data_IF_787524764802
#
_entry.id   IF_787524764802
#
_cell.length_a   1.000
_cell.length_b   1.000
_cell.length_c   1.000
_cell.angle_alpha   90.00
_cell.angle_beta   90.00
_cell.angle_gamma   90.00
#
_symmetry.space_group_name_H-M   'P 1'
#
loop_
_entity.id
_entity.type
_entity.pdbx_description
1 polymer ?
#
# COMPACT_ATOMS: atom_id res chain seq x y z
N UNK A 1 -23.80 -26.33 75.34
CA UNK A 1 -23.73 -26.73 74.10
C UNK A 1 -22.95 -25.93 72.79
N UNK A 2 -21.48 -26.01 72.58
CA UNK A 2 -20.73 -24.70 71.81
C UNK A 2 -20.63 -25.58 70.75
N UNK A 3 -20.37 -25.47 69.47
CA UNK A 3 -19.58 -25.98 68.21
C UNK A 3 -18.47 -24.44 68.23
N UNK A 4 -17.37 -24.86 68.41
CA UNK A 4 -16.36 -25.10 68.15
C UNK A 4 -15.90 -24.00 66.59
N UNK A 5 -14.46 -23.28 66.92
CA UNK A 5 -13.89 -22.40 65.37
C UNK A 5 -14.12 -22.97 64.57
N UNK A 6 -14.12 -22.47 63.32
CA UNK A 6 -13.01 -22.59 62.04
C UNK A 6 -12.80 -21.65 61.66
N UNK A 7 -11.29 -22.02 61.64
CA UNK A 7 -10.02 -21.52 61.00
C UNK A 7 -9.73 -21.98 59.59
N UNK A 8 -9.98 -20.87 58.56
CA UNK A 8 -9.07 -21.32 57.41
C UNK A 8 -8.73 -19.89 56.86
N UNK A 9 -7.38 -19.62 56.88
CA UNK A 9 -6.29 -19.33 55.45
C UNK A 9 -6.87 -18.10 54.64
N UNK A 10 -6.43 -17.11 54.65
CA UNK A 10 -5.81 -16.12 53.77
C UNK A 10 -5.42 -16.83 52.05
N UNK A 11 -6.05 -15.87 51.17
CA UNK A 11 -5.41 -16.11 49.88
C UNK A 11 -5.10 -14.68 49.40
N UNK A 12 -3.74 -14.31 49.53
CA UNK A 12 -3.27 -13.19 48.51
C UNK A 12 -3.41 -13.37 47.24
N UNK A 13 -4.13 -12.32 46.57
CA UNK A 13 -4.45 -12.22 45.11
C UNK A 13 -2.76 -11.23 44.81
N UNK A 14 -2.15 -12.22 44.22
CA UNK A 14 -1.25 -11.67 43.11
C UNK A 14 -1.75 -10.77 42.18
N UNK A 15 -1.25 -9.40 42.28
CA UNK A 15 -1.20 -8.29 41.22
C UNK A 15 -0.85 -9.02 39.70
N UNK A 16 -1.39 -9.42 39.01
CA UNK A 16 -0.61 -9.47 38.00
C UNK A 16 -0.38 -8.07 36.71
N UNK A 17 0.61 -7.86 36.94
CA UNK A 17 1.00 -6.45 35.90
C UNK A 17 0.97 -6.78 34.68
N UNK A 18 0.30 -7.14 33.47
CA UNK A 18 0.51 -7.17 32.52
C UNK A 18 0.90 -6.22 31.58
N UNK A 19 2.24 -6.26 31.24
CA UNK A 19 2.46 -5.15 30.62
C UNK A 19 1.75 -5.58 29.22
N UNK A 20 1.75 -4.50 28.78
CA UNK A 20 1.26 -4.11 27.35
C UNK A 20 2.11 -4.10 26.59
N UNK A 21 2.98 -5.28 25.74
CA UNK A 21 4.22 -5.17 25.01
C UNK A 21 2.70 -4.35 23.45
N UNK A 22 3.33 -3.63 23.74
CA UNK A 22 3.09 -2.60 22.43
C UNK A 22 3.22 -3.00 21.13
N UNK A 23 2.84 -4.05 20.08
CA UNK A 23 3.56 -4.37 19.09
C UNK A 23 3.56 -3.08 18.14
N UNK A 24 4.76 -2.45 18.00
CA UNK A 24 4.95 -1.46 17.19
C UNK A 24 4.63 -2.27 15.73
N UNK A 25 3.80 -2.02 15.16
CA UNK A 25 3.62 -2.35 13.85
C UNK A 25 4.35 -1.28 12.75
N UNK A 26 5.27 -1.92 12.18
CA UNK A 26 5.94 -1.58 11.23
C UNK A 26 4.81 -0.73 10.00
N UNK A 27 5.06 0.50 10.15
CA UNK A 27 4.16 1.46 9.23
C UNK A 27 4.55 0.99 7.79
N UNK A 28 3.45 -0.08 7.14
CA UNK A 28 3.59 -0.10 5.50
C UNK A 28 4.40 1.20 5.03
N UNK A 29 4.99 0.68 3.93
CA UNK A 29 5.86 2.23 4.06
C UNK A 29 5.26 2.58 2.64
N UNK A 30 3.67 2.20 2.74
CA UNK A 30 2.77 3.25 1.25
C UNK A 30 2.29 4.50 2.38
N UNK A 31 2.27 5.38 1.33
CA UNK A 31 2.32 6.80 1.56
C UNK A 31 0.72 7.11 0.36
N UNK A 32 -0.71 7.68 1.28
CA UNK A 32 -1.31 7.92 -0.11
C UNK A 32 -1.59 9.21 -0.13
N UNK A 33 -1.38 9.62 -1.51
CA UNK A 33 -0.98 10.96 -2.67
C UNK A 33 -3.35 11.09 -3.10
N UNK A 34 -3.69 10.12 -3.27
CA UNK A 34 -5.46 10.35 -3.28
C UNK A 34 -5.97 9.55 -2.47
N UNK A 35 -7.19 9.88 -1.88
CA UNK A 35 -7.91 8.83 -1.09
C UNK A 35 -7.64 8.71 0.34
N UNK A 36 -8.73 7.39 1.01
CA UNK A 36 -8.70 7.02 1.94
C UNK A 36 -8.36 5.76 1.56
N UNK A 37 -7.28 4.69 2.45
CA UNK A 37 -6.91 3.60 2.12
C UNK A 37 -7.51 2.43 2.80
N UNK A 38 -8.13 3.25 3.71
CA UNK A 38 -9.85 2.26 4.29
C UNK A 38 -10.68 2.44 3.50
N UNK A 39 -11.21 3.02 2.21
CA UNK A 39 -12.38 3.08 2.15
C UNK A 39 -12.27 2.52 0.47
N UNK A 40 -13.45 1.22 0.65
CA UNK A 40 -13.24 0.35 -0.38
C UNK A 40 -13.91 0.65 -1.68
N UNK A 41 -14.41 1.88 -2.01
CA UNK A 41 -15.96 2.25 -2.60
C UNK A 41 -14.94 3.82 -2.90
N UNK A 42 -13.86 4.18 -3.10
CA UNK A 42 -13.25 5.56 -3.39
C UNK A 42 -12.15 4.98 -4.05
N UNK A 43 -12.00 5.62 -5.23
CA UNK A 43 -10.22 5.82 -5.99
C UNK A 43 -9.42 6.07 -4.73
N UNK A 44 -8.26 5.67 -4.37
CA UNK A 44 -7.14 5.40 -3.86
C UNK A 44 -6.08 5.15 -4.75
N UNK A 45 -4.81 6.07 -4.51
CA UNK A 45 -3.65 5.47 -4.53
C UNK A 45 -2.42 5.74 -4.00
N UNK A 46 -1.58 5.06 -3.97
CA UNK A 46 -0.70 4.77 -2.52
C UNK A 46 0.77 4.38 -3.34
N UNK A 47 1.79 4.89 -2.81
CA UNK A 47 3.12 4.67 -3.49
C UNK A 47 4.08 4.61 -2.15
N UNK A 48 5.31 3.44 -2.39
CA UNK A 48 6.07 2.93 -1.68
C UNK A 48 7.01 3.18 -2.11
N UNK A 49 8.07 4.25 -1.23
CA UNK A 49 9.46 5.40 -1.86
C UNK A 49 10.35 4.15 -1.68
N UNK A 50 10.51 3.84 -0.56
CA UNK A 50 11.24 3.02 -0.38
C UNK A 50 11.85 1.76 -0.88
N UNK A 51 10.94 0.90 -1.97
CA UNK A 51 11.65 -0.26 -2.80
C UNK A 51 12.19 0.55 -4.24
N UNK A 52 12.80 1.12 -3.74
CA UNK A 52 13.83 1.92 -4.96
C UNK A 52 14.83 1.04 -5.33
N UNK A 53 14.93 0.12 -6.58
CA UNK A 53 16.05 -0.52 -6.79
C UNK A 53 17.30 0.82 -7.91
N UNK A 54 18.06 0.96 -7.95
CA UNK A 54 18.76 1.39 -9.17
C UNK A 54 18.53 1.11 -10.18
N UNK A 55 18.52 1.23 -11.49
CA UNK A 55 19.96 1.94 -12.14
C UNK A 55 19.85 3.45 -12.06
N UNK A 56 21.59 4.19 -12.33
CA UNK A 56 21.58 4.91 -11.60
C UNK A 56 21.11 6.42 -12.69
N UNK A 57 20.24 6.19 -13.60
CA UNK A 57 19.22 7.23 -14.38
C UNK A 57 17.81 7.16 -14.37
N UNK A 58 17.36 5.94 -13.53
CA UNK A 58 16.03 5.88 -13.68
C UNK A 58 15.50 5.00 -12.22
N UNK A 59 14.21 5.88 -11.39
CA UNK A 59 13.85 5.89 -10.25
C UNK A 59 12.52 5.56 -10.79
N UNK A 60 13.03 4.28 -9.26
CA UNK A 60 11.63 3.20 -10.07
C UNK A 60 11.31 2.92 -8.62
N UNK A 61 9.98 2.75 -9.00
CA UNK A 61 9.00 2.79 -7.11
C UNK A 61 8.20 1.80 -7.57
N UNK A 62 7.50 1.13 -6.33
CA UNK A 62 6.13 0.68 -6.55
C UNK A 62 4.85 1.62 -6.39
N UNK A 63 3.85 1.75 -6.56
CA UNK A 63 2.94 2.35 -6.85
C UNK A 63 1.41 1.01 -6.49
N UNK A 64 0.45 1.42 -5.77
CA UNK A 64 -0.68 0.91 -5.67
C UNK A 64 -1.95 1.32 -5.60
N UNK A 65 -3.03 0.95 -6.39
CA UNK A 65 -3.95 1.93 -7.04
C UNK A 65 -5.54 0.56 -6.67
N UNK A 66 -6.50 1.50 -5.53
CA UNK A 66 -7.67 0.98 -5.81
C UNK A 66 -8.63 1.64 -6.64
N UNK A 67 -10.08 0.98 -7.27
CA UNK A 67 -10.63 2.03 -7.84
C UNK A 67 -12.28 1.78 -7.42
N UNK A 68 -12.94 3.02 -7.58
CA UNK A 68 -14.11 3.31 -6.62
C UNK A 68 -15.44 2.04 -7.62
N UNK A 69 -14.76 1.99 -9.36
CA UNK A 69 -15.61 0.54 -9.56
C UNK A 69 -14.29 -0.28 -10.77
N UNK A 70 -15.01 -1.39 -11.07
CA UNK A 70 -14.57 -2.46 -12.04
C UNK A 70 -13.79 -1.57 -13.15
N UNK A 71 -12.76 -1.67 -13.89
CA UNK A 71 -12.06 -1.09 -14.74
C UNK A 71 -11.36 -2.42 -15.34
N UNK A 72 -10.86 -1.67 -17.14
CA UNK A 72 -9.97 -3.15 -17.69
C UNK A 72 -8.82 -2.29 -18.30
N UNK A 73 -7.71 -3.33 -18.28
CA UNK A 73 -6.49 -2.98 -18.61
C UNK A 73 -6.35 -2.78 -20.29
N UNK A 74 -4.75 -2.22 -20.63
CA UNK A 74 -4.61 -2.23 -21.53
C UNK A 74 -4.97 -3.52 -22.35
N UNK A 75 -4.92 -4.43 -22.14
CA UNK A 75 -4.64 -6.12 -22.53
C UNK A 75 -6.44 -6.52 -22.03
N UNK A 76 -7.19 -5.90 -22.39
CA UNK A 76 -8.43 -6.08 -22.31
C UNK A 76 -8.82 -6.88 -20.89
N UNK A 77 -7.84 -7.09 -19.45
CA UNK A 77 -7.85 -7.63 -17.78
C UNK A 77 -8.95 -6.96 -17.09
N UNK A 78 -9.48 -7.10 -16.71
CA UNK A 78 -10.51 -6.44 -15.08
C UNK A 78 -9.82 -6.74 -14.48
N UNK A 79 -9.94 -5.88 -13.77
CA UNK A 79 -9.80 -5.19 -12.46
C UNK A 79 -10.36 -4.22 -11.89
N UNK A 80 -10.22 -4.23 -10.29
CA UNK A 80 -10.81 -3.51 -9.35
C UNK A 80 -9.72 -2.83 -8.26
N UNK A 81 -8.53 -3.50 -8.42
CA UNK A 81 -7.38 -3.00 -7.99
C UNK A 81 -6.07 -3.11 -8.70
N UNK A 82 -5.24 -2.92 -8.27
CA UNK A 82 -3.46 -3.14 -8.76
C UNK A 82 -2.20 -2.80 -7.83
N UNK A 83 -1.60 -3.31 -8.09
CA UNK A 83 0.23 -3.22 -7.58
C UNK A 83 0.93 -3.08 -8.65
N UNK A 84 2.13 -2.53 -8.79
CA UNK A 84 2.82 -2.06 -10.12
C UNK A 84 3.84 -1.41 -9.54
N UNK A 85 4.89 -1.76 -10.27
CA UNK A 85 6.75 -1.49 -10.77
C UNK A 85 6.01 -0.23 -11.22
N UNK A 86 7.01 0.79 -11.36
CA UNK A 86 6.90 2.23 -12.08
C UNK A 86 8.23 2.86 -12.29
N UNK A 87 8.78 3.04 -13.05
CA UNK A 87 9.84 3.30 -13.80
C UNK A 87 9.74 5.40 -14.26
N UNK A 88 10.75 5.79 -13.34
CA UNK A 88 9.89 7.67 -13.78
C UNK A 88 11.47 7.53 -14.77
N UNK A 89 11.40 8.40 -16.12
CA UNK A 89 12.00 9.25 -16.32
C UNK A 89 11.93 10.61 -16.27
N UNK A 90 13.00 11.35 -15.25
CA UNK A 90 13.00 12.45 -14.79
C UNK A 90 13.57 13.96 -15.79
N UNK A 91 14.22 13.03 -16.73
CA UNK A 91 14.21 14.07 -17.66
C UNK A 91 13.22 14.72 -19.04
N UNK A 92 12.39 13.54 -19.25
CA UNK A 92 10.80 13.98 -19.80
C UNK A 92 9.85 14.19 -19.12
N UNK A 93 10.30 14.22 -17.67
CA UNK A 93 9.17 13.87 -16.44
C UNK A 93 7.94 12.63 -16.86
N UNK A 94 7.93 11.95 -17.04
CA UNK A 94 7.14 10.87 -17.43
C UNK A 94 7.22 9.55 -16.28
N UNK A 95 6.35 8.67 -16.46
CA UNK A 95 6.41 7.84 -15.67
C UNK A 95 5.74 5.93 -16.45
N UNK A 96 6.12 5.30 -16.57
CA UNK A 96 5.77 4.14 -17.31
C UNK A 96 5.61 3.12 -16.44
N UNK A 97 4.53 2.47 -16.22
CA UNK A 97 4.53 0.69 -15.68
C UNK A 97 5.34 -0.02 -16.42
N UNK A 98 6.13 -0.84 -15.78
CA UNK A 98 6.78 -1.94 -16.63
C UNK A 98 6.42 -3.47 -15.69
N UNK A 99 5.93 -3.56 -14.27
CA UNK A 99 5.21 -4.72 -14.13
C UNK A 99 3.68 -4.67 -13.51
N UNK A 100 2.83 -5.21 -13.30
CA UNK A 100 1.72 -5.12 -12.11
C UNK A 100 1.09 -5.96 -11.97
N UNK A 101 0.42 -6.36 -10.98
CA UNK A 101 -0.36 -7.70 -10.86
C UNK A 101 -1.75 -6.69 -10.14
N UNK A 102 -2.68 -7.62 -11.03
CA UNK A 102 -4.44 -7.40 -10.83
C UNK A 102 -4.87 -8.00 -9.69
N UNK A 103 -6.04 -7.47 -9.50
CA UNK A 103 -7.06 -7.81 -8.18
C UNK A 103 -8.22 -7.69 -8.86
N UNK A 104 -9.50 -8.14 -8.33
CA UNK A 104 -11.12 -8.43 -8.83
C UNK A 104 -11.57 -7.65 -7.34
N UNK A 105 -10.98 -7.59 -6.65
CA UNK A 105 -11.50 -6.78 -5.21
C UNK A 105 -10.46 -5.45 -4.96
N UNK A 106 -11.36 -4.39 -4.50
CA UNK A 106 -10.48 -3.27 -4.12
C UNK A 106 -9.32 -3.82 -3.10
N UNK A 107 -8.96 -2.33 -2.67
CA UNK A 107 -7.64 -2.78 -1.53
C UNK A 107 -6.67 -3.61 -1.54
N UNK A 108 -6.38 -4.02 -3.14
CA UNK A 108 -5.49 -5.35 -3.50
C UNK A 108 -5.61 -6.37 -2.08
N UNK A 109 -6.92 -6.62 -2.14
CA UNK A 109 -7.26 -7.75 -0.94
C UNK A 109 -7.23 -9.39 -2.02
N UNK A 110 -7.06 -10.63 -1.33
CA UNK A 110 -6.99 -11.55 -1.95
C UNK A 110 -5.86 -11.71 -3.20
N UNK A 111 -5.87 -12.91 -3.47
CA UNK A 111 -4.66 -13.17 -4.74
C UNK A 111 -4.97 -12.32 -5.77
N UNK A 112 -4.12 -12.05 -6.57
CA UNK A 112 -4.13 -11.29 -7.95
C UNK A 112 -4.71 -11.94 -8.82
N UNK A 113 -5.60 -12.07 -9.72
CA UNK A 113 -5.91 -12.98 -10.83
C UNK A 113 -4.92 -12.91 -11.97
N UNK A 114 -4.33 -12.14 -11.78
CA UNK A 114 -3.37 -11.65 -13.45
C UNK A 114 -2.01 -10.89 -12.55
N UNK A 115 -0.93 -11.38 -13.37
CA UNK A 115 0.39 -10.16 -13.63
C UNK A 115 1.21 -10.55 -14.76
N UNK A 116 1.28 -8.76 -14.67
CA UNK A 116 1.68 -8.57 -16.31
C UNK A 116 3.27 -7.84 -16.35
N UNK A 117 3.85 -8.52 -17.63
CA UNK A 117 5.18 -8.40 -17.33
C UNK A 117 4.91 -6.82 -18.61
N UNK A 118 5.23 -5.66 -18.25
CA UNK A 118 5.95 -4.72 -19.79
C UNK A 118 7.07 -4.39 -19.66
N UNK A 119 8.27 -4.35 -18.90
CA UNK A 119 9.55 -4.74 -19.24
C UNK A 119 9.87 -4.13 -20.75
N UNK A 120 9.07 -5.03 -21.39
CA UNK A 120 9.42 -4.82 -23.19
C UNK A 120 8.57 -3.98 -23.94
N UNK A 121 7.57 -3.74 -23.23
CA UNK A 121 6.83 -2.60 -23.73
C UNK A 121 6.24 -2.23 -22.96
N UNK A 122 6.89 -0.80 -21.80
CA UNK A 122 6.12 -0.25 -20.83
C UNK A 122 5.01 0.86 -21.28
N UNK A 123 4.26 0.63 -20.28
CA UNK A 123 2.59 1.47 -20.44
C UNK A 123 2.75 2.90 -20.26
N UNK A 124 2.55 3.68 -20.95
CA UNK A 124 2.34 4.61 -19.67
C UNK A 124 1.44 5.09 -18.10
N UNK A 125 1.74 5.69 -16.78
CA UNK A 125 1.40 5.95 -16.02
C UNK A 125 -0.10 6.66 -16.22
N UNK A 126 -1.31 6.33 -16.29
CA UNK A 126 -2.71 7.15 -16.19
C UNK A 126 -3.50 6.85 -15.37
N UNK A 127 -3.73 7.76 -14.66
CA UNK A 127 -5.26 7.71 -13.61
C UNK A 127 -6.21 8.36 -14.00
N UNK A 128 -6.92 7.73 -15.48
CA UNK A 128 -8.00 8.24 -16.48
C UNK A 128 -9.29 8.28 -15.27
N UNK A 129 -9.48 9.64 -15.10
CA UNK A 129 -11.12 9.97 -14.58
C UNK A 129 -10.71 10.06 -12.76
N UNK A 130 -9.74 9.80 -13.02
CA UNK A 130 -9.36 10.65 -11.29
C UNK A 130 -8.70 11.86 -10.86
N UNK A 131 -9.81 12.69 -10.07
CA UNK A 131 -9.74 14.35 -9.69
C UNK A 131 -9.44 14.76 -8.41
N UNK A 132 -8.64 15.43 -7.99
CA UNK A 132 -7.25 15.98 -8.93
C UNK A 132 -6.56 14.51 -9.37
N UNK A 133 -5.84 14.60 -10.74
CA UNK A 133 -4.98 13.62 -11.20
C UNK A 133 -3.47 13.85 -10.66
N UNK A 134 -3.25 12.29 -9.98
CA UNK A 134 -1.66 12.64 -9.19
C UNK A 134 -0.63 12.44 -9.70
N UNK A 135 -1.04 11.99 -11.55
CA UNK A 135 0.48 11.76 -12.23
C UNK A 135 1.81 12.99 -11.81
N UNK A 136 1.28 14.37 -11.91
CA UNK A 136 2.21 14.95 -11.76
C UNK A 136 2.28 15.14 -10.31
N UNK A 137 1.67 14.97 -9.17
CA UNK A 137 2.86 15.21 -7.96
C UNK A 137 3.41 14.00 -8.41
N UNK A 138 3.08 12.99 -8.18
CA UNK A 138 3.89 11.36 -8.18
C UNK A 138 5.07 11.37 -9.01
N UNK A 139 5.12 12.39 -10.24
CA UNK A 139 6.45 12.75 -11.10
C UNK A 139 7.24 13.37 -10.62
N UNK A 140 6.29 14.60 -10.12
CA UNK A 140 7.30 15.55 -9.37
C UNK A 140 8.03 15.22 -7.75
N UNK A 141 7.22 14.12 -7.32
CA UNK A 141 7.85 13.70 -5.87
C UNK A 141 8.90 12.62 -6.26
N UNK A 142 8.94 12.06 -7.40
CA UNK A 142 9.83 11.08 -7.91
C UNK A 142 11.29 11.66 -8.44
N UNK A 143 11.39 12.73 -8.76
CA UNK A 143 12.13 13.53 -9.26
C UNK A 143 12.47 14.49 -8.46
N UNK A 144 12.58 14.93 -7.46
CA UNK A 144 12.97 15.64 -6.92
C UNK A 144 14.33 15.38 -6.43
N UNK A 145 15.46 15.87 -6.79
CA UNK A 145 16.58 15.77 -6.57
C UNK A 145 16.72 15.58 -4.87
N UNK A 146 17.35 14.53 -4.23
CA UNK A 146 17.69 14.48 -2.67
C UNK A 146 18.84 15.75 -2.85
N UNK A 147 18.19 16.80 -2.34
CA UNK A 147 19.46 17.56 -1.24
C UNK A 147 20.06 16.86 -0.40
N UNK A 148 21.24 16.25 -0.64
CA UNK A 148 22.15 15.49 0.08
C UNK A 148 23.12 16.57 1.27
#
# INVERSE_FOLDING_TARGET
>A
MRPVSCLRRLVMTIGMVGGTLGLAHAESGWFTVVGDPQDKVADTVQVDPDRVTPPEDARTMNLRVSRATARFNWDGIPYRSYESRVVFDCQSRRASYVAARFYIAPLWQGEPHHVADYSASPKPVLFLDMKPNPTARIVRAACRQRSG
#
